data_IF_353455286943
#
_entry.id   IF_353455286943
#
_cell.length_a   1.000
_cell.length_b   1.000
_cell.length_c   1.000
_cell.angle_alpha   90.00
_cell.angle_beta   90.00
_cell.angle_gamma   90.00
#
_symmetry.space_group_name_H-M   'P 1'
#
loop_
_entity.id
_entity.type
_entity.pdbx_description
1 polymer ?
#
# COMPACT_ATOMS: atom_id res chain seq x y z
N UNK A 1 25.31 4.41 0.66
CA UNK A 1 24.96 4.38 2.06
C UNK A 1 25.55 3.52 2.89
N UNK A 2 25.32 3.27 4.35
CA UNK A 2 25.92 2.37 5.15
C UNK A 2 24.92 1.30 5.70
N UNK A 3 25.59 0.60 6.03
CA UNK A 3 24.62 -0.95 6.25
C UNK A 3 23.64 -0.48 7.29
N UNK A 4 22.32 -1.06 7.13
CA UNK A 4 21.48 -0.39 8.04
C UNK A 4 21.36 -2.11 9.24
N UNK A 5 21.14 -1.60 10.15
CA UNK A 5 20.93 -2.66 11.70
C UNK A 5 19.49 -2.99 11.78
N UNK A 6 19.59 -4.61 12.17
CA UNK A 6 18.15 -4.88 12.42
C UNK A 6 18.48 -4.82 14.08
N UNK A 7 17.27 -4.55 14.91
CA UNK A 7 17.49 -4.41 16.25
C UNK A 7 16.02 -5.12 17.27
N UNK A 8 15.81 -5.95 17.54
CA UNK A 8 14.82 -6.62 19.02
C UNK A 8 14.11 -5.21 19.67
N UNK A 9 13.17 -4.62 19.41
CA UNK A 9 12.02 -4.12 20.47
C UNK A 9 11.37 -4.72 20.94
N UNK A 10 11.37 -4.47 22.19
CA UNK A 10 10.19 -5.27 23.22
C UNK A 10 9.06 -4.08 23.35
N UNK A 11 7.87 -5.00 23.57
CA UNK A 11 6.82 -4.53 22.96
C UNK A 11 5.67 -5.35 24.15
N UNK A 12 3.93 -4.47 24.30
CA UNK A 12 2.98 -5.17 25.15
C UNK A 12 2.01 -5.21 24.30
N UNK A 13 1.36 -6.47 24.04
CA UNK A 13 0.06 -6.51 23.41
C UNK A 13 -0.88 -5.25 23.48
N UNK A 14 -1.44 -5.04 22.52
CA UNK A 14 -2.69 -3.86 22.48
C UNK A 14 -3.93 -5.27 22.28
N UNK A 15 -5.09 -4.20 23.15
CA UNK A 15 -6.37 -5.21 22.70
C UNK A 15 -6.90 -4.34 21.90
N UNK A 16 -7.96 -5.50 20.80
CA UNK A 16 -8.58 -5.18 20.18
C UNK A 16 -8.09 -4.52 18.48
N UNK A 17 -6.88 -5.45 18.76
CA UNK A 17 -6.54 -5.30 17.04
C UNK A 17 -7.01 -6.19 15.94
N UNK A 18 -7.77 -6.57 16.34
CA UNK A 18 -8.64 -7.77 15.55
C UNK A 18 -8.79 -6.76 13.84
N UNK A 19 -8.33 -7.71 13.01
CA UNK A 19 -9.01 -7.16 11.91
C UNK A 19 -10.04 -7.72 11.45
N UNK A 20 -10.71 -6.78 10.81
CA UNK A 20 -12.19 -7.17 10.51
C UNK A 20 -12.23 -7.62 8.84
N UNK A 21 -13.09 -7.85 8.39
CA UNK A 21 -13.32 -8.46 6.57
C UNK A 21 -12.68 -6.94 5.68
N UNK A 22 -12.25 -6.09 6.08
CA UNK A 22 -12.01 -5.19 5.41
C UNK A 22 -10.32 -4.74 6.15
N UNK A 23 -10.50 -5.24 7.05
CA UNK A 23 -8.68 -5.09 8.09
C UNK A 23 -9.01 -4.29 9.14
N UNK A 24 -8.30 -4.04 9.71
CA UNK A 24 -8.13 -3.37 11.05
C UNK A 24 -8.06 -1.51 10.72
N UNK A 25 -9.11 -1.15 11.89
CA UNK A 25 -9.21 0.34 11.54
C UNK A 25 -9.57 0.98 12.72
N UNK A 26 -9.12 1.73 13.25
CA UNK A 26 -9.00 2.97 14.00
C UNK A 26 -8.61 4.52 14.01
N UNK A 27 -8.94 4.94 14.82
CA UNK A 27 -8.74 6.53 14.39
C UNK A 27 -6.96 6.78 14.93
N UNK A 28 -6.88 7.59 14.36
CA UNK A 28 -5.16 8.02 14.05
C UNK A 28 -4.56 7.95 15.33
N UNK A 29 -5.02 8.82 16.14
CA UNK A 29 -4.63 8.65 17.66
C UNK A 29 -4.58 7.32 18.12
N UNK A 30 -5.24 6.64 17.37
CA UNK A 30 -4.43 5.19 18.01
C UNK A 30 -3.41 4.44 17.21
N UNK A 31 -3.60 4.63 16.08
CA UNK A 31 -2.38 4.06 15.60
C UNK A 31 -0.75 5.42 15.91
N UNK A 32 -1.03 6.21 16.20
CA UNK A 32 0.04 7.38 16.58
C UNK A 32 0.66 6.71 17.71
N UNK A 33 -0.11 5.85 18.63
CA UNK A 33 0.38 5.11 20.10
C UNK A 33 1.66 4.59 19.47
N UNK A 34 2.65 4.55 20.35
CA UNK A 34 4.40 3.83 20.01
C UNK A 34 3.69 2.57 20.45
N UNK A 35 4.22 1.73 19.66
CA UNK A 35 4.11 0.08 19.37
C UNK A 35 2.77 -0.14 18.55
N UNK A 36 1.65 0.70 18.38
CA UNK A 36 0.38 0.05 18.08
C UNK A 36 1.15 -0.32 16.58
N UNK A 37 1.10 0.77 15.64
CA UNK A 37 1.17 0.13 13.79
C UNK A 37 2.37 -1.02 14.30
N UNK A 38 3.60 -0.81 14.78
CA UNK A 38 4.75 -1.72 14.80
C UNK A 38 4.10 -3.31 15.36
N UNK A 39 3.22 -3.49 16.61
CA UNK A 39 2.35 -4.78 16.58
C UNK A 39 1.87 -5.43 15.82
N UNK A 40 0.79 -4.82 15.14
CA UNK A 40 0.01 -5.20 14.32
C UNK A 40 0.83 -5.81 12.44
N UNK A 41 2.11 -5.04 12.51
CA UNK A 41 3.08 -4.94 11.55
C UNK A 41 3.15 -6.39 11.66
N UNK A 42 4.27 -6.35 12.96
CA UNK A 42 4.93 -7.39 13.17
C UNK A 42 4.11 -8.93 13.22
N UNK A 43 3.09 -8.53 13.86
CA UNK A 43 2.20 -10.36 14.04
C UNK A 43 1.57 -10.45 12.58
N UNK A 44 1.63 -9.48 11.79
CA UNK A 44 1.24 -9.77 10.44
C UNK A 44 2.58 -10.92 9.64
N UNK A 45 3.89 -10.04 9.67
CA UNK A 45 4.86 -11.24 9.35
C UNK A 45 4.98 -12.18 9.80
N UNK A 46 4.68 -12.18 11.44
CA UNK A 46 4.75 -13.47 11.97
C UNK A 46 3.56 -14.56 11.58
N UNK A 47 2.26 -13.92 11.58
CA UNK A 47 1.43 -14.83 10.60
C UNK A 47 1.64 -15.50 9.30
N UNK A 48 2.29 -15.19 8.49
CA UNK A 48 2.84 -15.66 7.29
C UNK A 48 3.58 -16.67 7.10
N UNK A 49 3.72 -17.73 6.22
CA UNK A 49 4.87 -18.26 5.32
C UNK A 49 6.31 -17.13 5.63
N UNK A 50 7.65 -17.84 6.01
CA UNK A 50 9.09 -17.34 6.03
C UNK A 50 9.24 -16.96 4.49
N UNK A 51 9.03 -18.00 3.79
CA UNK A 51 9.16 -17.60 2.04
C UNK A 51 8.23 -16.33 1.41
N UNK A 52 7.07 -16.15 2.27
CA UNK A 52 6.35 -14.91 1.76
C UNK A 52 6.76 -13.54 2.12
N UNK A 53 7.71 -13.35 3.49
CA UNK A 53 8.74 -12.57 4.07
C UNK A 53 9.96 -11.98 3.45
N UNK A 54 10.80 -13.35 4.03
CA UNK A 54 12.25 -13.33 3.67
C UNK A 54 12.40 -13.25 2.15
N UNK A 55 13.02 -12.42 1.49
CA UNK A 55 13.36 -12.33 -0.15
C UNK A 55 12.44 -11.79 -0.85
N UNK A 56 11.45 -11.73 0.15
CA UNK A 56 10.29 -11.23 -1.09
C UNK A 56 10.30 -9.54 -1.03
N UNK A 57 9.39 -9.41 -2.22
CA UNK A 57 8.81 -8.71 -2.76
C UNK A 57 7.36 -7.73 -2.11
N UNK A 58 7.26 -6.89 -0.91
CA UNK A 58 6.25 -6.53 -0.25
C UNK A 58 5.68 -5.14 -0.94
N UNK A 59 4.40 -4.68 -1.11
CA UNK A 59 3.99 -3.41 -1.97
C UNK A 59 3.23 -2.76 -0.11
N UNK A 60 3.78 -1.58 -0.36
CA UNK A 60 3.13 -1.12 0.79
C UNK A 60 2.34 0.37 0.14
N UNK A 61 1.09 0.81 0.34
CA UNK A 61 0.95 2.26 -0.59
C UNK A 61 -0.83 2.00 -0.11
N UNK A 62 -1.66 2.96 -0.04
CA UNK A 62 -2.88 3.34 0.27
C UNK A 62 -3.70 4.39 -0.40
N UNK A 63 -4.58 4.66 0.13
CA UNK A 63 -5.60 5.52 -0.02
C UNK A 63 -4.94 7.47 0.27
N UNK A 64 -3.78 7.83 0.44
CA UNK A 64 -3.13 8.92 0.85
C UNK A 64 -3.90 9.70 2.00
N UNK A 65 -4.40 9.36 3.23
CA UNK A 65 -5.05 9.77 4.26
C UNK A 65 -3.86 10.15 5.15
N UNK A 66 -4.35 10.65 5.95
CA UNK A 66 -3.43 11.07 6.75
C UNK A 66 -2.87 10.25 7.82
N UNK A 67 -1.26 10.48 7.99
CA UNK A 67 -0.86 9.13 8.72
C UNK A 67 0.21 7.93 7.68
N UNK A 68 -0.81 7.94 6.43
CA UNK A 68 -0.34 6.90 5.18
C UNK A 68 1.67 7.18 4.95
N UNK A 69 2.24 8.60 5.47
CA UNK A 69 3.38 8.61 4.85
C UNK A 69 4.34 8.51 5.75
N UNK A 70 3.92 8.24 7.29
CA UNK A 70 4.73 7.89 8.48
C UNK A 70 4.67 6.63 8.03
N UNK A 71 3.12 6.18 8.28
CA UNK A 71 2.68 4.04 8.01
C UNK A 71 3.88 3.45 7.12
N UNK A 72 4.27 4.36 5.69
CA UNK A 72 4.91 3.26 4.64
C UNK A 72 6.24 3.51 5.49
N UNK A 73 7.07 4.46 5.99
CA UNK A 73 8.57 4.47 6.29
C UNK A 73 8.36 3.11 7.68
N UNK A 74 7.38 3.21 8.59
CA UNK A 74 7.50 2.43 9.45
C UNK A 74 7.61 0.97 9.17
N UNK A 75 6.45 0.67 8.17
CA UNK A 75 6.70 -0.83 7.16
C UNK A 75 7.70 -0.79 7.07
N UNK A 76 8.12 -0.16 6.01
CA UNK A 76 9.50 -0.28 5.23
C UNK A 76 10.59 -0.65 5.94
N UNK A 77 10.84 0.00 7.24
CA UNK A 77 11.61 -0.38 8.62
C UNK A 77 11.60 -1.99 8.75
N UNK A 78 10.56 -2.05 9.23
CA UNK A 78 9.74 -3.43 9.65
C UNK A 78 9.78 -4.41 8.87
N UNK A 79 9.36 -4.00 6.98
CA UNK A 79 9.93 -5.35 6.09
C UNK A 79 11.27 -5.50 6.19
N UNK A 80 12.03 -4.61 6.22
CA UNK A 80 13.33 -4.80 5.61
C UNK A 80 14.35 -5.64 6.67
N UNK A 81 13.84 -5.06 8.29
CA UNK A 81 14.15 -6.12 9.65
C UNK A 81 13.64 -7.57 9.44
N UNK A 82 12.49 -7.21 8.82
CA UNK A 82 11.97 -9.39 8.94
C UNK A 82 12.30 -10.01 7.63
N UNK A 83 13.70 -9.24 6.90
CA UNK A 83 14.44 -9.60 5.79
C UNK A 83 13.59 -9.59 4.43
N UNK A 84 12.61 -8.98 3.75
CA UNK A 84 12.32 -8.54 2.88
C UNK A 84 13.34 -8.00 2.01
N UNK A 85 13.56 -8.34 0.51
CA UNK A 85 14.28 -7.82 -0.44
C UNK A 85 14.08 -6.89 -0.99
N UNK A 86 12.77 -6.07 -1.24
CA UNK A 86 12.06 -5.28 -2.00
C UNK A 86 10.92 -4.57 -1.36
N UNK A 87 10.55 -3.29 -0.95
CA UNK A 87 8.85 -2.79 -1.16
C UNK A 87 8.98 -1.73 -2.17
N UNK A 88 7.42 -2.11 -2.14
CA UNK A 88 6.86 -1.19 -3.35
C UNK A 88 6.22 -0.34 -3.28
N UNK A 89 6.14 0.96 -3.17
CA UNK A 89 5.00 2.06 -2.78
C UNK A 89 4.74 2.77 -4.51
N UNK A 90 3.41 3.10 -4.17
CA UNK A 90 2.75 3.95 -5.22
C UNK A 90 3.36 5.34 -4.58
N UNK A 91 3.88 6.18 -5.62
CA UNK A 91 3.88 7.46 -5.99
C UNK A 91 2.71 8.28 -4.65
N UNK A 92 3.69 8.95 -3.79
CA UNK A 92 3.00 9.75 -2.80
C UNK A 92 2.32 8.96 -1.79
N UNK A 93 2.31 7.29 -1.44
CA UNK A 93 1.09 6.46 -0.83
C UNK A 93 -0.04 6.45 -1.59
N UNK A 94 0.14 6.97 -2.98
CA UNK A 94 -1.17 6.59 -3.78
C UNK A 94 -1.31 5.02 -4.74
N UNK A 95 -1.88 4.60 -3.98
CA UNK A 95 -2.16 2.85 -4.62
C UNK A 95 -3.36 2.51 -3.93
N UNK A 96 -4.46 2.75 -4.98
CA UNK A 96 -5.78 2.56 -5.39
C UNK A 96 -5.90 0.79 -5.03
N UNK A 97 -7.08 0.39 -3.57
CA UNK A 97 -7.21 -0.86 -3.43
C UNK A 97 -7.22 -2.12 -5.11
N UNK A 98 -7.85 -2.03 -6.03
CA UNK A 98 -7.98 -2.35 -7.02
C UNK A 98 -6.37 -2.48 -7.98
N UNK A 99 -5.91 -1.29 -7.86
CA UNK A 99 -4.39 -1.59 -8.62
C UNK A 99 -3.75 -1.79 -7.50
N UNK A 100 -3.80 -1.76 -6.35
CA UNK A 100 -2.74 -2.59 -5.45
C UNK A 100 -3.10 -4.42 -6.03
N UNK A 101 -4.47 -4.78 -6.28
CA UNK A 101 -4.31 -6.25 -6.36
C UNK A 101 -3.66 -6.30 -7.82
N UNK A 102 -3.89 -5.57 -8.68
CA UNK A 102 -3.57 -5.66 -10.20
C UNK A 102 -1.95 -5.45 -10.26
N UNK A 103 -1.52 -4.92 -9.20
CA UNK A 103 0.08 -4.85 -9.26
C UNK A 103 0.43 -5.89 -8.73
N UNK A 104 0.25 -6.60 -7.61
CA UNK A 104 0.48 -7.70 -7.02
C UNK A 104 0.39 -8.88 -8.23
N UNK A 105 -0.56 -9.06 -9.14
CA UNK A 105 -0.57 -10.01 -10.18
C UNK A 105 0.18 -9.93 -11.18
N UNK A 106 0.11 -9.02 -11.77
CA UNK A 106 0.57 -8.12 -13.11
C UNK A 106 2.11 -7.62 -13.20
N UNK A 107 1.97 -6.89 -11.67
CA UNK A 107 3.29 -6.10 -12.03
C UNK A 107 4.47 -7.36 -11.76
N UNK A 108 5.92 -6.87 -13.04
CA UNK A 108 7.03 -8.04 -12.60
C UNK A 108 7.99 -6.78 -12.88
N UNK A 109 8.92 -7.26 -11.58
CA UNK A 109 10.01 -6.16 -11.98
C UNK A 109 10.95 -6.10 -12.36
N UNK A 110 12.08 -5.11 -12.78
CA UNK A 110 13.20 -5.23 -13.76
C UNK A 110 14.02 -6.53 -13.69
N UNK A 111 14.22 -7.40 -12.39
CA UNK A 111 15.04 -8.25 -12.05
C UNK A 111 14.01 -9.70 -11.99
N UNK A 112 12.72 -9.34 -12.49
CA UNK A 112 11.69 -10.54 -13.01
C UNK A 112 10.70 -10.57 -11.23
N UNK A 113 11.22 -9.83 -10.48
CA UNK A 113 10.30 -10.19 -9.02
C UNK A 113 8.90 -9.87 -9.41
N UNK A 114 8.50 -10.75 -8.06
CA UNK A 114 6.41 -10.48 -8.49
C UNK A 114 6.42 -10.63 -6.72
N UNK A 115 5.34 -9.32 -6.33
CA UNK A 115 4.97 -9.41 -5.07
C UNK A 115 4.01 -10.68 -4.20
N UNK A 116 4.75 -11.05 -3.47
CA UNK A 116 3.93 -11.80 -2.49
C UNK A 116 2.73 -11.56 -1.78
N UNK A 117 2.57 -9.90 -1.21
CA UNK A 117 1.55 -9.31 -0.42
C UNK A 117 1.31 -7.86 -0.78
N UNK A 118 0.59 -7.56 0.32
CA UNK A 118 0.48 -6.16 0.31
C UNK A 118 0.18 -5.82 1.64
N UNK A 119 0.83 -4.49 2.47
CA UNK A 119 -0.18 -4.00 3.37
C UNK A 119 -0.71 -2.34 2.38
N UNK A 120 -2.24 -2.43 2.69
CA UNK A 120 -2.88 -1.37 2.31
C UNK A 120 -3.51 -0.45 3.20
N UNK A 121 -3.26 0.61 3.01
CA UNK A 121 -2.96 1.28 3.71
C UNK A 121 -4.06 2.81 4.02
N UNK A 122 -5.69 1.84 3.85
CA UNK A 122 -7.04 2.46 3.82
C UNK A 122 -7.77 2.18 4.99
N UNK A 123 -9.07 2.78 5.40
CA UNK A 123 -9.59 3.17 5.51
C UNK A 123 -11.43 2.79 4.91
N UNK A 124 -11.02 2.50 3.49
CA UNK A 124 -11.83 2.70 2.31
C UNK A 124 -12.97 3.75 2.64
N UNK A 125 -14.27 3.72 2.71
CA UNK A 125 -14.92 5.06 2.77
C UNK A 125 -15.14 5.85 4.34
N UNK A 126 -14.27 5.20 5.62
CA UNK A 126 -14.41 5.97 6.68
C UNK A 126 -13.52 7.19 6.11
N UNK A 127 -13.90 8.61 6.87
CA UNK A 127 -13.17 9.86 6.94
C UNK A 127 -12.02 9.46 7.36
N UNK A 128 -11.02 9.92 6.71
CA UNK A 128 -9.43 10.39 6.94
C UNK A 128 -9.14 11.99 7.42
N UNK A 129 -8.17 12.23 8.12
CA UNK A 129 -7.41 13.44 9.33
C UNK A 129 -7.17 13.07 10.34
N UNK A 130 -6.66 14.00 11.07
CA UNK A 130 -6.02 13.56 12.31
C UNK A 130 -6.10 13.10 13.77
N UNK A 131 -7.71 13.40 13.57
CA UNK A 131 -8.64 12.60 14.16
C UNK A 131 -10.01 12.01 13.83
N UNK A 132 -9.44 11.14 12.48
CA UNK A 132 -10.30 10.20 12.13
C UNK A 132 -9.44 8.93 12.10
N UNK A 133 -10.43 7.92 10.73
CA UNK A 133 -9.94 6.68 10.86
C UNK A 133 -8.52 6.98 9.73
N UNK A 134 -7.81 6.06 10.15
CA UNK A 134 -6.27 4.78 9.72
C UNK A 134 -7.27 3.52 9.82
N UNK A 135 -6.33 3.37 8.77
CA UNK A 135 -6.77 1.19 8.51
C UNK A 135 -5.70 0.81 7.46
N UNK A 136 -5.53 -0.27 8.17
CA UNK A 136 -4.45 -1.27 7.44
C UNK A 136 -5.21 -2.56 7.38
N UNK A 137 -4.73 -3.22 6.11
CA UNK A 137 -4.85 -4.31 5.79
C UNK A 137 -4.67 -5.32 5.19
N UNK A 138 -3.98 -6.55 4.77
CA UNK A 138 -3.14 -7.54 4.08
C UNK A 138 -4.15 -8.03 3.04
N UNK A 139 -3.05 -7.92 2.23
CA UNK A 139 -3.50 -8.88 0.99
C UNK A 139 -2.88 -10.08 0.39
N UNK A 140 -2.91 -11.05 -0.20
CA UNK A 140 -2.04 -12.37 -0.25
C UNK A 140 -1.37 -12.06 -1.98
N UNK A 141 -0.29 -12.87 -2.18
CA UNK A 141 0.20 -13.09 -3.67
C UNK A 141 -0.97 -13.11 -4.59
N UNK A 142 -2.31 -13.47 -4.33
CA UNK A 142 -3.39 -13.93 -5.40
C UNK A 142 -3.85 -12.50 -5.77
N UNK A 143 -3.51 -11.57 -5.17
CA UNK A 143 -3.70 -10.05 -5.35
C UNK A 143 -5.55 -9.46 -4.66
N UNK A 144 -5.69 -11.02 -4.04
CA UNK A 144 -6.54 -11.16 -2.59
C UNK A 144 -6.84 -10.53 -1.26
N UNK A 145 -7.48 -10.54 -0.37
CA UNK A 145 -7.55 -10.19 1.15
C UNK A 145 -6.83 -11.39 1.64
N UNK A 146 -6.15 -11.32 2.61
CA UNK A 146 -5.92 -12.25 3.67
C UNK A 146 -7.21 -13.36 4.04
N UNK A 147 -6.84 -14.64 3.95
CA UNK A 147 -8.36 -15.47 4.28
C UNK A 147 -8.17 -15.71 5.52
N UNK A 148 -9.15 -15.50 6.33
CA UNK A 148 -9.91 -15.61 7.79
C UNK A 148 -8.41 -16.21 8.50
N UNK A 149 -8.04 -17.56 7.96
CA UNK A 149 -7.06 -18.27 8.87
C UNK A 149 -5.57 -17.45 9.37
N UNK A 150 -5.42 -16.92 7.72
CA UNK A 150 -4.29 -15.27 7.94
C UNK A 150 -4.73 -14.50 9.04
N UNK A 151 -6.14 -14.08 8.82
CA UNK A 151 -6.89 -12.59 10.01
C UNK A 151 -6.49 -13.50 11.13
N UNK A 152 -6.93 -14.38 11.61
CA UNK A 152 -7.05 -14.94 12.83
C UNK A 152 -5.71 -15.33 13.81
N UNK A 153 -4.97 -15.83 12.69
CA UNK A 153 -3.56 -15.58 13.37
C UNK A 153 -2.31 -14.45 13.12
N UNK A 154 -2.93 -13.46 12.35
CA UNK A 154 -2.66 -12.09 12.77
C UNK A 154 -3.19 -11.63 14.21
N UNK A 155 -4.57 -11.86 14.68
CA UNK A 155 -5.14 -11.38 15.80
C UNK A 155 -4.34 -12.13 17.04
N UNK A 156 -4.72 -13.61 16.94
CA UNK A 156 -3.69 -14.43 18.21
C UNK A 156 -2.20 -14.09 18.52
N UNK A 157 -1.39 -13.63 16.98
CA UNK A 157 -0.26 -13.18 17.11
C UNK A 157 -0.14 -11.44 18.04
N UNK A 158 -0.87 -10.79 17.89
CA UNK A 158 -1.65 -9.47 18.25
C UNK A 158 -1.07 -9.25 20.32
N UNK A 159 -2.26 -10.09 20.46
CA UNK A 159 -2.03 -10.39 21.82
C UNK A 159 -1.50 -11.12 22.30
N UNK A 160 -0.42 -11.74 21.95
CA UNK A 160 0.61 -12.32 22.71
C UNK A 160 2.37 -11.76 22.39
N UNK A 161 2.46 -10.90 21.28
CA UNK A 161 3.16 -10.11 20.97
C UNK A 161 4.54 -9.64 22.07
N UNK A 162 5.70 -9.47 22.22
CA UNK A 162 6.46 -8.98 23.43
C UNK A 162 7.45 -8.82 22.62
N UNK A 163 8.11 -8.42 21.39
CA UNK A 163 9.11 -8.17 20.96
C UNK A 163 8.77 -8.09 19.43
N UNK A 164 9.19 -6.86 18.74
CA UNK A 164 9.26 -6.89 16.80
C UNK A 164 10.54 -6.41 16.19
N UNK A 165 10.78 -6.52 15.25
CA UNK A 165 12.50 -6.15 14.12
C UNK A 165 11.82 -4.99 13.62
N UNK A 166 13.08 -4.14 13.77
CA UNK A 166 12.87 -2.87 13.23
C UNK A 166 14.60 -2.73 12.50
N UNK A 167 14.52 -1.95 11.50
CA UNK A 167 15.85 -1.39 11.57
C UNK A 167 15.58 0.36 11.29
N UNK A 168 16.22 1.11 12.43
CA UNK A 168 15.64 2.23 12.80
C UNK A 168 16.78 2.86 11.84
N UNK A 169 17.77 2.92 11.99
CA UNK A 169 18.63 3.49 11.33
C UNK A 169 18.91 3.68 10.01
N UNK A 170 18.01 3.09 9.22
CA UNK A 170 17.61 2.78 7.67
C UNK A 170 16.75 4.11 7.82
N UNK A 171 17.32 4.84 6.35
CA UNK A 171 17.09 6.01 6.17
C UNK A 171 15.00 6.27 5.75
N UNK A 172 14.71 6.73 5.66
CA UNK A 172 13.31 7.45 5.10
C UNK A 172 13.62 7.46 3.83
N UNK A 173 12.77 6.96 3.12
CA UNK A 173 13.04 7.04 1.20
C UNK A 173 11.84 8.06 0.83
N UNK A 174 12.35 9.10 0.16
CA UNK A 174 11.36 10.23 -0.34
C UNK A 174 10.62 9.55 -1.53
N UNK A 175 9.07 9.14 -0.85
CA UNK A 175 7.94 8.11 -1.46
C UNK A 175 7.05 9.49 -2.40
N UNK A 176 7.56 10.80 -3.02
CA UNK A 176 7.11 11.74 -3.72
C UNK A 176 7.81 11.72 -4.95
N UNK A 177 9.07 10.48 -5.10
CA UNK A 177 9.82 10.67 -6.35
C UNK A 177 9.70 9.31 -6.87
N UNK A 178 9.39 9.16 -8.10
CA UNK A 178 9.54 7.89 -8.90
C UNK A 178 10.79 7.38 -8.77
N UNK A 179 11.63 6.19 -8.49
CA UNK A 179 12.92 5.94 -8.27
C UNK A 179 12.94 5.01 -7.60
N UNK A 180 14.26 3.83 -7.70
CA UNK A 180 14.67 2.79 -6.83
C UNK A 180 15.57 3.17 -5.96
N UNK A 181 15.50 3.26 -4.67
CA UNK A 181 16.54 3.43 -3.38
C UNK A 181 16.96 2.07 -3.13
N UNK A 182 18.02 1.91 -3.25
CA UNK A 182 18.85 0.70 -2.95
C UNK A 182 19.99 1.10 -1.49
N UNK A 183 19.81 -0.11 -0.45
CA UNK A 183 20.17 -0.01 0.43
C UNK A 183 21.19 -1.43 1.09
N UNK A 184 21.82 -1.90 1.56
CA UNK A 184 22.11 -3.22 1.80
C UNK A 184 22.31 -3.02 3.46
N UNK A 185 21.64 -4.36 3.85
CA UNK A 185 21.32 -4.87 5.28
C UNK A 185 21.76 -6.20 5.93
N UNK A 186 21.94 -6.54 6.65
CA UNK A 186 22.55 -7.87 6.96
C UNK A 186 21.87 -9.19 6.17
N UNK A 187 20.52 -9.46 5.28
CA UNK A 187 20.23 -10.15 4.89
C UNK A 187 20.56 -10.16 3.16
N UNK A 188 21.95 -8.87 3.29
CA UNK A 188 22.10 -8.60 1.82
C UNK A 188 21.47 -7.41 0.83
N UNK A 189 20.79 -7.05 -0.16
CA UNK A 189 20.61 -5.88 -0.44
C UNK A 189 19.18 -5.73 -0.27
N UNK A 190 18.65 -4.11 -0.26
CA UNK A 190 17.50 -4.08 0.14
C UNK A 190 16.60 -2.94 -0.49
N UNK A 191 15.84 -2.79 -1.39
CA UNK A 191 15.37 -2.09 -2.30
C UNK A 191 13.60 -1.19 -2.03
N UNK A 192 13.61 -0.09 -2.31
CA UNK A 192 12.45 0.47 -2.27
C UNK A 192 12.31 1.23 -3.56
N UNK A 193 11.27 0.61 -4.16
CA UNK A 193 10.86 0.67 -5.84
C UNK A 193 9.76 2.02 -5.56
N UNK A 194 9.43 3.37 -5.60
CA UNK A 194 8.79 4.06 -5.71
C UNK A 194 8.22 4.35 -7.17
N UNK A 195 6.96 4.13 -8.21
CA UNK A 195 6.60 3.85 -9.13
C UNK A 195 4.85 4.74 -9.45
N UNK A 196 5.13 5.00 -10.19
CA UNK A 196 3.27 5.63 -10.62
C UNK A 196 2.29 4.38 -11.16
N UNK A 197 1.65 4.30 -9.72
CA UNK A 197 0.45 3.19 -9.41
C UNK A 197 -0.17 3.17 -10.59
N UNK A 198 -0.83 4.04 -11.46
CA UNK A 198 -1.48 4.34 -12.46
C UNK A 198 -1.45 3.24 -13.75
N UNK A 199 -0.14 2.96 -14.24
CA UNK A 199 0.19 2.23 -15.40
C UNK A 199 0.17 1.08 -15.33
N UNK A 200 0.24 0.08 -14.09
CA UNK A 200 0.07 -1.43 -14.25
C UNK A 200 -1.64 -1.27 -14.38
N UNK A 201 -2.38 -0.35 -13.63
CA UNK A 201 -3.27 -0.84 -13.36
C UNK A 201 -4.18 -0.14 -14.67
N UNK A 202 -4.05 0.68 -15.46
CA UNK A 202 -4.54 1.34 -16.73
C UNK A 202 -3.95 0.31 -17.95
N UNK A 203 -3.24 -0.58 -17.87
CA UNK A 203 -2.64 -1.40 -18.81
C UNK A 203 -3.31 -2.91 -18.63
N UNK A 204 -3.91 -3.01 -17.19
CA UNK A 204 -5.30 -4.01 -16.88
C UNK A 204 -6.15 -3.75 -17.62
N UNK A 205 -6.98 -2.08 -17.50
CA UNK A 205 -7.79 -1.93 -18.39
C UNK A 205 -8.33 -1.71 -19.41
N UNK A 206 -7.20 -1.95 -20.32
CA UNK A 206 -7.17 -1.92 -21.74
C UNK A 206 -7.47 -3.55 -22.07
N UNK A 207 -7.08 -4.42 -21.12
CA UNK A 207 -6.99 -5.88 -21.66
C UNK A 207 -8.14 -5.91 -21.40
N UNK A 208 -9.61 -5.36 -20.58
CA UNK A 208 -11.27 -6.14 -20.21
C UNK A 208 -11.97 -5.08 -20.88
N UNK A 209 -11.41 -3.93 -21.15
CA UNK A 209 -12.65 -2.92 -21.52
C UNK A 209 -11.76 -2.66 -22.97
N UNK A 210 -12.96 -2.01 -24.27
CA UNK A 210 -12.89 -1.49 -25.08
C UNK A 210 -12.52 0.26 -25.12
N UNK A 211 -11.24 0.51 -25.33
CA UNK A 211 -10.87 1.92 -24.70
C UNK A 211 -11.67 2.87 -25.80
N UNK A 212 -11.14 2.49 -26.99
CA UNK A 212 -11.49 2.58 -28.38
C UNK A 212 -12.90 3.26 -28.55
N UNK A 213 -13.90 2.70 -28.37
CA UNK A 213 -15.18 2.55 -28.24
C UNK A 213 -15.70 3.25 -26.92
N UNK A 214 -15.05 3.33 -25.60
CA UNK A 214 -15.27 4.65 -24.38
C UNK A 214 -15.00 6.08 -25.41
N UNK A 215 -13.56 6.23 -26.10
CA UNK A 215 -13.36 6.85 -26.28
C UNK A 215 -14.10 7.74 -27.03
N UNK A 216 -14.43 7.49 -28.31
CA UNK A 216 -15.39 7.54 -29.07
C UNK A 216 -17.04 8.38 -28.10
N UNK A 217 -17.17 7.57 -27.31
CA UNK A 217 -18.69 7.84 -26.82
C UNK A 217 -17.83 9.56 -25.41
N UNK A 218 -16.96 9.29 -24.85
CA UNK A 218 -16.48 10.46 -24.34
C UNK A 218 -16.40 11.64 -25.12
N UNK A 219 -15.46 11.68 -26.59
CA UNK A 219 -15.20 12.99 -27.47
C UNK A 219 -16.54 12.99 -28.33
N UNK A 220 -17.88 12.83 -28.23
CA UNK A 220 -18.77 12.80 -28.49
C UNK A 220 -19.57 13.92 -28.20
N UNK A 221 -19.59 15.07 -29.21
CA UNK A 221 -20.57 16.62 -28.96
C UNK A 221 -22.02 16.23 -28.10
N UNK A 222 -22.72 15.22 -28.41
CA UNK A 222 -23.98 14.59 -27.61
C UNK A 222 -23.74 13.49 -26.70
N UNK A 223 -22.64 13.72 -25.42
CA UNK A 223 -22.61 13.00 -24.47
C UNK A 223 -21.85 14.10 -23.29
N UNK A 224 -22.26 13.79 -22.45
CA UNK A 224 -21.62 14.52 -21.06
C UNK A 224 -21.59 13.98 -20.40
N UNK A 225 -20.27 13.79 -19.07
CA UNK A 225 -19.63 13.29 -18.60
C UNK A 225 -19.22 13.91 -17.29
N UNK A 226 -18.94 13.48 -16.00
CA UNK A 226 -18.88 13.98 -14.65
C UNK A 226 -18.65 12.82 -13.85
N UNK A 227 -16.77 13.06 -13.29
CA UNK A 227 -16.71 12.08 -12.63
C UNK A 227 -16.08 12.67 -11.52
N UNK A 228 -16.63 12.49 -9.95
CA UNK A 228 -16.21 13.04 -8.61
C UNK A 228 -15.37 12.07 -8.00
N UNK A 229 -14.14 12.19 -7.82
CA UNK A 229 -13.29 11.55 -6.97
C UNK A 229 -13.66 11.50 -5.55
N UNK A 230 -14.03 12.30 -5.10
CA UNK A 230 -14.11 13.07 -3.28
C UNK A 230 -12.98 13.17 -2.64
N UNK A 231 -11.91 13.34 -3.60
CA UNK A 231 -11.10 13.65 -2.67
C UNK A 231 -10.07 12.41 -2.24
N UNK A 232 -10.49 11.71 -2.77
CA UNK A 232 -9.94 10.10 -2.42
C UNK A 232 -8.55 9.95 -4.00
N UNK A 233 -8.25 8.95 -3.30
CA UNK A 233 -7.03 8.07 -4.21
C UNK A 233 -7.36 7.68 -5.86
N UNK A 234 -8.80 7.76 -5.98
CA UNK A 234 -9.23 7.79 -7.28
C UNK A 234 -8.73 8.52 -8.58
N UNK A 235 -8.76 9.96 -7.84
CA UNK A 235 -8.52 10.81 -8.46
C UNK A 235 -7.13 10.70 -9.07
N UNK A 236 -6.18 10.35 -8.66
CA UNK A 236 -4.60 9.77 -8.80
C UNK A 236 -5.04 9.31 -10.09
N UNK A 237 -5.66 8.37 -10.50
CA UNK A 237 -5.71 7.86 -11.49
C UNK A 237 -6.59 8.19 -13.15
N UNK A 238 -7.74 9.52 -12.54
CA UNK A 238 -9.06 10.03 -13.15
C UNK A 238 -8.29 10.87 -14.36
N UNK A 239 -6.91 11.33 -13.97
CA UNK A 239 -6.79 12.37 -15.30
C UNK A 239 -6.24 11.11 -16.44
N UNK A 240 -5.29 10.35 -16.04
CA UNK A 240 -4.77 9.35 -17.12
C UNK A 240 -5.30 8.83 -17.74
N UNK A 241 -6.69 8.36 -16.98
CA UNK A 241 -7.88 7.34 -17.47
C UNK A 241 -8.36 8.34 -18.74
N UNK A 242 -9.48 9.07 -17.84
CA UNK A 242 -10.49 9.73 -18.87
C UNK A 242 -9.71 11.03 -19.54
N UNK A 243 -8.84 11.73 -19.16
CA UNK A 243 -8.44 12.73 -20.12
C UNK A 243 -7.46 11.94 -21.20
N UNK A 244 -6.30 11.76 -20.83
CA UNK A 244 -5.44 11.55 -21.67
C UNK A 244 -5.31 9.78 -22.42
N UNK A 245 -6.14 9.07 -21.54
CA UNK A 245 -6.55 7.82 -22.70
C UNK A 245 -7.43 8.02 -23.52
N UNK A 246 -8.64 8.48 -22.40
CA UNK A 246 -10.05 8.52 -23.18
C UNK A 246 -10.66 9.46 -23.46
N UNK A 247 -9.67 10.95 -23.83
CA UNK A 247 -9.90 11.88 -24.22
C UNK A 247 -11.29 13.04 -23.67
N UNK A 248 -11.84 12.62 -22.51
CA UNK A 248 -12.58 13.51 -21.69
C UNK A 248 -11.79 14.77 -21.56
N UNK A 249 -12.77 16.06 -21.70
CA UNK A 249 -12.14 17.24 -21.02
C UNK A 249 -11.81 17.37 -19.66
N UNK A 250 -10.76 17.97 -19.28
CA UNK A 250 -10.42 18.04 -17.53
C UNK A 250 -11.75 18.65 -16.49
N UNK A 251 -12.63 19.25 -16.82
CA UNK A 251 -13.16 20.01 -16.04
C UNK A 251 -14.44 19.09 -16.00
N UNK A 252 -14.48 17.94 -16.43
CA UNK A 252 -15.18 16.76 -16.05
C UNK A 252 -15.01 15.89 -14.95
N UNK A 253 -13.56 16.25 -14.34
CA UNK A 253 -12.57 15.84 -13.29
C UNK A 253 -13.36 16.65 -12.10
N UNK A 254 -13.97 16.58 -11.26
CA UNK A 254 -13.97 16.81 -9.60
C UNK A 254 -12.89 16.17 -8.64
N UNK A 255 -13.10 17.09 -7.84
CA UNK A 255 -12.50 16.92 -6.71
C UNK A 255 -11.66 15.78 -6.90
N UNK A 256 -10.23 15.41 -8.24
CA UNK A 256 -9.43 14.48 -8.21
C UNK A 256 -8.11 14.66 -7.94
N UNK A 257 -7.32 15.96 -7.20
CA UNK A 257 -6.93 16.28 -6.06
C UNK A 257 -6.72 15.36 -5.08
N UNK A 258 -6.38 14.38 -4.34
CA UNK A 258 -6.45 13.29 -2.83
C UNK A 258 -5.70 14.24 -1.99
N UNK A 259 -6.51 14.25 -0.86
CA UNK A 259 -6.43 15.10 0.53
C UNK A 259 -5.80 13.66 1.69
#
# INVERSE_FOLDING_TARGET
MGLFTVTKKATTPFEGQKPGTSGLRKKVTVFQQPHYLQNFVQSTFNALPADQVKGATIVVSGDGRYFSKDAVQIITKMAAANGARRVWVGLNSLMSTPAVSAVIRERVGADGSKATGAFILTASHNPGGPTEDFGIKYNMGNGGPAPESVTDKIFSNTTTISEYLISEDLPDVDISVVGVTSFSGPEGPFDVDVFDSSVDYIKLMKTIFDFEAIKKLLTSPKFTFCYDALHGVAGAYAKHIFVEELGADESSLLNCVPK
#
